data_IF_309472042898
#
_entry.id   IF_309472042898
#
_cell.length_a   1.000
_cell.length_b   1.000
_cell.length_c   1.000
_cell.angle_alpha   90.00
_cell.angle_beta   90.00
_cell.angle_gamma   90.00
#
_symmetry.space_group_name_H-M   'P 1'
#
loop_
_entity.id
_entity.type
_entity.pdbx_description
1 polymer ?
#
# COMPACT_ATOMS: atom_id res chain seq x y z
N UNK A 1 6.97 13.43 -51.50
CA UNK A 1 7.47 12.32 -50.23
C UNK A 1 7.47 13.54 -48.91
N UNK A 2 6.82 12.93 -48.18
CA UNK A 2 6.64 12.17 -47.19
C UNK A 2 7.47 12.61 -46.22
N UNK A 3 7.50 12.81 -44.52
CA UNK A 3 6.05 11.88 -43.79
C UNK A 3 6.02 12.99 -42.70
N UNK A 4 4.13 12.71 -42.31
CA UNK A 4 3.48 12.95 -41.46
C UNK A 4 3.57 11.40 -40.62
N UNK A 5 3.82 11.77 -39.11
CA UNK A 5 3.28 10.32 -38.17
C UNK A 5 4.31 11.00 -37.09
N UNK A 6 3.82 11.04 -35.88
CA UNK A 6 3.04 10.55 -35.10
C UNK A 6 2.21 11.21 -33.50
N UNK A 7 0.79 11.50 -33.92
CA UNK A 7 -0.03 11.96 -33.17
C UNK A 7 -0.74 10.54 -32.95
N UNK A 8 -0.99 9.96 -31.44
CA UNK A 8 -1.76 8.50 -31.21
C UNK A 8 -1.10 7.72 -30.89
N UNK A 9 -1.17 7.31 -29.74
CA UNK A 9 -0.89 6.35 -28.64
C UNK A 9 -0.56 6.56 -27.58
N UNK A 10 -1.42 6.67 -26.10
CA UNK A 10 -2.34 5.57 -26.39
C UNK A 10 -2.64 5.18 -24.93
N UNK A 11 -3.17 5.46 -23.72
CA UNK A 11 -3.63 4.86 -22.92
C UNK A 11 -2.59 5.25 -21.48
N UNK A 12 -3.56 5.56 -20.65
CA UNK A 12 -2.83 5.78 -19.24
C UNK A 12 -3.18 4.24 -18.69
N UNK A 13 -2.31 4.27 -18.18
CA UNK A 13 -1.56 3.23 -17.34
C UNK A 13 -0.68 3.72 -15.78
N UNK A 14 -1.68 4.52 -14.99
CA UNK A 14 -0.65 4.76 -13.68
C UNK A 14 0.04 3.15 -13.63
N UNK A 15 1.29 3.36 -13.98
CA UNK A 15 2.41 2.31 -13.31
C UNK A 15 2.85 2.78 -12.44
N UNK A 16 3.25 3.14 -11.62
CA UNK A 16 4.48 2.67 -10.62
C UNK A 16 5.62 3.73 -10.43
N UNK A 17 5.65 4.80 -11.02
CA UNK A 17 6.30 6.02 -11.00
C UNK A 17 6.48 7.04 -10.68
N UNK A 18 5.45 6.84 -9.26
CA UNK A 18 4.93 8.24 -8.43
C UNK A 18 6.34 8.10 -7.46
N UNK A 19 7.42 7.37 -7.15
CA UNK A 19 8.05 7.20 -6.09
C UNK A 19 9.26 7.86 -6.17
N UNK A 20 9.92 9.10 -5.97
CA UNK A 20 11.31 9.76 -6.28
C UNK A 20 11.66 9.50 -5.59
N UNK A 21 12.80 8.89 -5.70
CA UNK A 21 13.89 8.32 -5.13
C UNK A 21 15.23 9.91 -4.18
N UNK A 22 14.69 9.89 -2.64
CA UNK A 22 15.30 10.90 -2.95
C UNK A 22 16.85 10.46 -2.42
N UNK A 23 17.42 10.16 -3.46
CA UNK A 23 18.82 9.63 -3.41
C UNK A 23 19.34 11.13 -2.79
N UNK A 24 20.00 10.72 -1.41
CA UNK A 24 21.30 11.81 -0.98
C UNK A 24 22.60 11.18 -1.47
N UNK A 25 22.65 12.18 -2.28
CA UNK A 25 24.02 11.61 -3.24
C UNK A 25 25.13 11.35 -2.09
N UNK A 26 25.70 10.41 -2.08
CA UNK A 26 26.90 10.48 -1.02
C UNK A 26 27.02 8.91 -0.22
N UNK A 27 25.67 8.85 -0.09
CA UNK A 27 25.09 7.18 0.67
C UNK A 27 24.82 6.26 -0.17
N UNK A 28 26.71 5.40 -0.33
CA UNK A 28 26.70 4.25 -0.80
C UNK A 28 25.30 3.35 0.03
N UNK A 29 24.36 3.11 -0.99
CA UNK A 29 23.01 2.13 0.20
C UNK A 29 23.46 0.76 0.25
N UNK A 30 24.80 0.56 1.07
CA UNK A 30 24.78 -0.46 1.90
C UNK A 30 23.58 -1.31 2.63
N UNK A 31 22.41 -0.62 2.25
CA UNK A 31 21.30 -1.21 2.51
C UNK A 31 21.43 -2.62 2.45
N UNK A 32 21.71 -4.16 2.98
CA UNK A 32 20.91 -5.15 2.70
C UNK A 32 19.80 -4.88 2.42
N UNK A 33 19.32 -5.67 1.57
CA UNK A 33 17.87 -6.42 1.52
C UNK A 33 17.11 -6.19 2.84
N UNK A 34 16.05 -4.65 2.95
CA UNK A 34 15.31 -4.59 4.14
C UNK A 34 14.63 -6.21 4.40
N UNK A 35 15.06 -6.05 5.93
CA UNK A 35 14.28 -7.09 6.81
C UNK A 35 13.16 -6.73 7.09
N UNK A 36 12.20 -5.14 6.87
CA UNK A 36 11.10 -5.73 6.16
C UNK A 36 10.83 -3.80 5.59
N UNK A 37 10.16 -4.33 4.05
CA UNK A 37 9.90 -3.49 3.13
C UNK A 37 7.84 -2.92 3.51
N UNK A 38 8.30 -1.45 3.44
CA UNK A 38 6.96 -0.45 3.20
C UNK A 38 6.14 -0.51 2.21
N UNK A 39 4.67 -1.25 1.31
CA UNK A 39 4.46 -1.50 0.36
C UNK A 39 3.02 -0.29 0.74
N UNK A 40 2.53 -0.02 -0.68
CA UNK A 40 1.43 0.71 -0.91
C UNK A 40 0.70 0.07 -1.77
N UNK A 41 -0.48 -0.05 -1.53
CA UNK A 41 -1.53 -0.55 -1.90
C UNK A 41 -2.82 0.38 -2.24
N UNK A 42 -3.42 0.25 -3.57
CA UNK A 42 -5.05 0.68 -3.37
C UNK A 42 -6.57 -0.17 -3.54
N UNK A 43 -6.97 0.04 -2.78
CA UNK A 43 -8.19 -1.33 -2.56
C UNK A 43 -9.47 -0.68 -3.71
N UNK A 44 -9.54 -1.32 -4.77
CA UNK A 44 -10.66 -1.37 -5.68
C UNK A 44 -11.25 -2.00 -5.73
N UNK A 45 -11.24 -3.45 -4.61
CA UNK A 45 -12.34 -4.30 -4.27
C UNK A 45 -11.48 -5.65 -3.70
N UNK A 46 -12.65 -7.17 -3.38
CA UNK A 46 -12.02 -7.73 -2.85
C UNK A 46 -11.03 -8.44 -3.28
N UNK A 47 -10.51 -8.17 -4.80
CA UNK A 47 -9.06 -8.90 -5.27
C UNK A 47 -7.65 -8.55 -4.92
N UNK A 48 -7.93 -7.09 -4.37
CA UNK A 48 -6.39 -6.43 -3.95
C UNK A 48 -6.76 -6.73 -2.10
N UNK A 49 -7.64 -7.52 -1.78
CA UNK A 49 -7.14 -7.83 -0.23
C UNK A 49 -5.66 -8.93 -1.02
N UNK A 50 -6.36 -10.00 -1.42
CA UNK A 50 -4.94 -10.97 -1.45
C UNK A 50 -3.70 -11.02 -1.50
N UNK A 51 -3.32 -9.50 -2.41
CA UNK A 51 -2.24 -8.87 -2.25
C UNK A 51 -1.81 -8.43 -1.37
N UNK A 52 -2.47 -7.59 -0.45
CA UNK A 52 -2.08 -7.16 1.08
C UNK A 52 -1.83 -8.48 2.23
N UNK A 53 -2.55 -9.38 2.33
CA UNK A 53 -2.51 -10.66 2.77
C UNK A 53 -0.97 -11.14 2.67
N UNK A 54 -0.72 -11.34 2.06
CA UNK A 54 0.67 -12.10 1.54
C UNK A 54 1.81 -11.27 1.45
N UNK A 55 1.32 -9.52 1.20
CA UNK A 55 2.86 -8.81 1.85
C UNK A 55 3.11 -9.18 3.66
N UNK A 56 1.93 -8.88 4.13
CA UNK A 56 1.61 -9.08 5.49
C UNK A 56 2.35 -10.08 6.11
N UNK A 57 1.89 -11.51 5.36
CA UNK A 57 2.61 -12.82 5.79
C UNK A 57 3.79 -12.60 5.40
N UNK A 58 4.51 -12.24 4.55
CA UNK A 58 5.91 -12.18 4.25
C UNK A 58 6.80 -11.26 5.17
N UNK A 59 6.09 -10.53 5.86
CA UNK A 59 6.27 -9.53 7.24
C UNK A 59 6.89 -7.93 6.56
N UNK A 60 5.77 -7.76 5.47
CA UNK A 60 6.06 -6.23 5.01
C UNK A 60 4.79 -5.92 5.74
N UNK A 61 5.35 -4.19 5.69
CA UNK A 61 3.92 -3.17 6.30
C UNK A 61 3.26 -2.79 5.27
N UNK A 62 1.95 -2.92 4.83
CA UNK A 62 1.06 -2.43 4.16
C UNK A 62 0.03 -0.78 3.99
N UNK A 63 0.51 -0.11 3.64
CA UNK A 63 -0.31 1.32 3.39
C UNK A 63 -1.47 1.08 2.25
N UNK A 64 -2.86 0.48 2.69
CA UNK A 64 -3.77 0.49 1.96
C UNK A 64 -4.66 1.88 1.87
N UNK A 65 -4.76 2.27 0.61
CA UNK A 65 -5.21 3.43 0.44
C UNK A 65 -6.80 3.37 -0.14
N UNK A 66 -8.01 3.65 0.66
CA UNK A 66 -9.37 3.62 -0.04
C UNK A 66 -9.99 4.87 -0.60
N UNK A 67 -11.04 4.42 -1.22
CA UNK A 67 -11.86 5.74 -2.19
C UNK A 67 -12.47 6.24 -0.96
N UNK A 68 -12.93 7.28 -0.99
CA UNK A 68 -13.86 7.83 0.24
C UNK A 68 -15.68 7.53 0.29
N UNK A 69 -15.48 7.04 -0.94
CA UNK A 69 -17.21 6.66 -1.32
C UNK A 69 -17.21 5.00 -0.72
N UNK A 70 -16.25 4.50 -1.01
CA UNK A 70 -16.25 2.64 -0.77
C UNK A 70 -16.33 2.47 0.80
N UNK A 71 -16.05 4.21 1.82
CA UNK A 71 -15.66 3.49 2.93
C UNK A 71 -16.85 3.50 4.10
N UNK A 72 -17.92 3.74 3.55
CA UNK A 72 -19.77 3.23 3.74
C UNK A 72 -20.54 1.90 3.10
N UNK A 73 -19.50 1.46 1.85
CA UNK A 73 -20.09 0.27 1.31
C UNK A 73 -20.25 -1.34 2.14
N UNK A 74 -21.07 -1.95 2.20
CA UNK A 74 -20.79 -3.15 2.59
C UNK A 74 -19.58 -4.23 2.17
N UNK A 75 -19.18 -4.02 0.68
CA UNK A 75 -18.37 -4.80 0.92
C UNK A 75 -16.82 -4.21 1.53
N UNK A 76 -16.73 -3.26 1.47
CA UNK A 76 -15.59 -2.58 2.63
C UNK A 76 -15.18 -2.79 3.61
N UNK A 77 -16.96 -2.81 4.56
CA UNK A 77 -16.51 -3.61 5.96
C UNK A 77 -16.21 -5.08 6.21
N UNK A 78 -16.28 -5.81 5.44
CA UNK A 78 -16.04 -7.09 4.96
C UNK A 78 -14.59 -6.92 4.62
N UNK A 79 -14.22 -6.74 3.69
CA UNK A 79 -12.89 -6.01 3.55
C UNK A 79 -11.67 -5.51 4.45
N UNK A 80 -12.21 -4.57 5.52
CA UNK A 80 -11.59 -4.16 6.76
C UNK A 80 -11.76 -5.64 7.64
N UNK A 81 -13.20 -6.20 8.03
CA UNK A 81 -13.20 -7.62 8.64
C UNK A 81 -11.78 -8.65 8.32
N UNK A 82 -11.71 -8.92 7.05
CA UNK A 82 -10.72 -9.53 6.41
C UNK A 82 -9.15 -8.94 6.70
N UNK A 83 -8.54 -7.86 6.93
CA UNK A 83 -7.76 -7.26 6.85
C UNK A 83 -7.45 -7.58 8.80
N UNK A 84 -8.57 -7.42 9.54
CA UNK A 84 -8.26 -7.27 10.78
C UNK A 84 -7.77 -8.90 11.12
N UNK A 85 -8.46 -9.45 11.00
CA UNK A 85 -8.40 -11.06 11.00
C UNK A 85 -7.01 -11.66 10.57
N UNK A 86 -6.55 -10.70 9.36
CA UNK A 86 -5.20 -11.35 9.13
C UNK A 86 -4.28 -10.58 9.81
N UNK A 87 -4.11 -9.16 10.63
CA UNK A 87 -3.84 -8.43 11.40
C UNK A 87 -3.33 -9.31 12.69
N UNK A 88 -4.44 -9.74 13.11
CA UNK A 88 -4.81 -10.82 14.30
C UNK A 88 -3.60 -12.39 14.26
N UNK A 89 -4.30 -12.84 13.23
CA UNK A 89 -3.14 -14.51 12.85
C UNK A 89 -1.86 -13.84 12.68
N UNK A 90 -1.07 -12.94 12.58
CA UNK A 90 0.43 -12.42 12.25
C UNK A 90 0.51 -12.27 13.70
N UNK A 91 0.06 -11.75 14.82
CA UNK A 91 0.03 -11.07 16.00
C UNK A 91 0.63 -9.52 15.57
N UNK A 92 -0.02 -8.66 14.51
CA UNK A 92 0.49 -7.99 13.85
C UNK A 92 -0.45 -6.44 14.60
N UNK A 93 -0.81 -5.46 13.63
CA UNK A 93 -1.15 -4.39 14.24
C UNK A 93 -2.25 -3.62 13.00
N UNK A 94 -3.71 -3.39 13.33
CA UNK A 94 -4.52 -2.79 12.01
C UNK A 94 -4.65 -1.12 12.90
N UNK A 95 -4.36 -0.06 11.65
CA UNK A 95 -4.54 1.42 11.97
C UNK A 95 -5.56 2.28 10.67
N UNK A 96 -6.42 2.68 10.98
CA UNK A 96 -7.40 3.89 10.10
C UNK A 96 -6.46 4.84 10.38
N UNK A 97 -6.11 5.83 9.36
CA UNK A 97 -5.58 7.01 9.60
C UNK A 97 -7.13 8.18 8.59
N UNK A 98 -7.26 8.94 9.38
CA UNK A 98 -8.86 9.35 8.48
C UNK A 98 -9.78 8.32 7.49
N UNK A 99 -10.21 9.09 6.70
CA UNK A 99 -11.66 8.12 5.95
C UNK A 99 -10.79 7.15 4.79
N UNK A 100 -9.40 7.79 4.07
CA UNK A 100 -9.13 7.49 2.88
C UNK A 100 -7.58 6.40 3.13
N UNK A 101 -7.28 5.75 4.54
CA UNK A 101 -5.94 5.14 4.44
C UNK A 101 -6.06 4.28 5.55
N UNK A 102 -5.59 3.24 5.37
CA UNK A 102 -5.74 1.82 6.34
C UNK A 102 -4.36 1.84 6.29
N UNK A 103 -3.88 1.04 7.33
CA UNK A 103 -2.24 0.59 8.10
C UNK A 103 -2.23 -0.49 8.38
N UNK A 104 -1.67 -1.57 7.84
CA UNK A 104 -1.48 -3.36 8.30
C UNK A 104 -0.35 -3.21 8.65
N UNK A 105 -0.32 -3.41 9.62
CA UNK A 105 1.48 -3.72 10.41
C UNK A 105 1.56 -5.43 10.41
N UNK A 106 3.10 -6.13 10.12
CA UNK A 106 3.55 -7.33 10.68
C UNK A 106 3.69 -7.36 11.86
N UNK A 107 3.38 -8.73 12.17
CA UNK A 107 4.31 -9.18 13.61
C UNK A 107 5.87 -8.17 14.03
N UNK A 108 5.26 -7.98 15.29
CA UNK A 108 6.55 -6.86 16.38
C UNK A 108 6.50 -5.74 15.82
N UNK A 109 5.58 -5.12 14.71
CA UNK A 109 5.38 -3.81 14.25
C UNK A 109 3.86 -3.40 14.68
N UNK A 110 4.12 -2.01 16.07
CA UNK A 110 2.56 -1.68 16.29
C UNK A 110 2.24 0.01 15.76
N UNK A 111 1.36 0.35 15.38
CA UNK A 111 0.69 1.68 14.92
C UNK A 111 0.58 2.64 15.83
N UNK A 112 1.62 3.57 16.66
CA UNK A 112 1.34 4.51 17.28
C UNK A 112 -0.37 5.22 17.20
N UNK A 113 -0.92 5.18 17.94
CA UNK A 113 -2.12 6.63 18.39
C UNK A 113 -2.10 7.68 18.72
N UNK A 114 -1.21 8.11 18.80
CA UNK A 114 -0.22 9.35 19.35
C UNK A 114 0.60 10.47 18.75
N UNK A 115 0.02 11.20 18.12
CA UNK A 115 1.03 12.20 16.77
C UNK A 115 2.51 12.40 18.14
N UNK A 116 3.41 12.28 17.35
CA UNK A 116 4.49 13.06 18.10
C UNK A 116 4.79 14.13 18.21
N UNK A 117 3.82 15.51 17.98
CA UNK A 117 3.40 16.77 18.66
C UNK A 117 1.96 16.93 17.69
#
# INVERSE_FOLDING_TARGET
>A
MGIMSKIISGGGQHSTDEYLDLDVEGVETSRGEAGMSVRIAKISGQQDVIAIKDAVYDGDLVIADITRHTTSDSTMEHIIDDLRQVAEEVDGDIAQKGDDQIIIAPTGVGVAREKLN
#
